data_IF_486680051279
#
_entry.id   IF_486680051279
#
_cell.length_a   1.000
_cell.length_b   1.000
_cell.length_c   1.000
_cell.angle_alpha   90.00
_cell.angle_beta   90.00
_cell.angle_gamma   90.00
#
_symmetry.space_group_name_H-M   'P 1'
#
loop_
_entity.id
_entity.type
_entity.pdbx_description
1 polymer ?
#
# COMPACT_ATOMS: atom_id res chain seq x y z
N UNK A 1 -18.83 -9.01 4.24
CA UNK A 1 -18.47 -8.05 4.10
C UNK A 1 -17.43 -8.21 3.36
N UNK A 2 -17.26 -7.59 2.28
CA UNK A 2 -16.44 -7.40 1.15
C UNK A 2 -14.62 -6.09 1.64
N UNK A 3 -13.93 -6.52 1.40
CA UNK A 3 -12.54 -5.41 1.83
C UNK A 3 -12.08 -5.62 0.61
N UNK A 4 -11.84 -4.58 -0.18
CA UNK A 4 -11.05 -4.68 -1.77
C UNK A 4 -9.63 -4.28 -1.90
N UNK A 5 -9.61 -3.57 -0.16
CA UNK A 5 -7.98 -2.99 -0.45
C UNK A 5 -7.34 -4.05 0.44
N UNK A 6 -7.86 -5.52 1.56
CA UNK A 6 -7.40 -6.56 2.29
C UNK A 6 -6.98 -7.27 0.80
N UNK A 7 -8.23 -7.57 0.19
CA UNK A 7 -7.79 -7.92 -0.92
C UNK A 7 -6.43 -7.78 -2.14
N UNK A 8 -6.70 -6.63 -2.02
CA UNK A 8 -5.26 -5.59 -3.05
C UNK A 8 -3.87 -6.36 -2.67
N UNK A 9 -3.91 -6.16 -1.25
CA UNK A 9 -2.52 -5.70 -0.04
C UNK A 9 -2.30 -7.86 -0.11
N UNK A 10 -3.28 -8.88 -0.07
CA UNK A 10 -3.36 -9.98 -0.26
C UNK A 10 -2.84 -10.89 -1.40
N UNK A 11 -3.02 -9.76 -2.80
CA UNK A 11 -2.37 -10.35 -3.59
C UNK A 11 -0.71 -9.71 -4.12
N UNK A 12 -0.76 -8.58 -3.07
CA UNK A 12 0.37 -8.24 -3.38
C UNK A 12 1.36 -8.90 -2.65
N UNK A 13 0.67 -9.34 -1.54
CA UNK A 13 1.82 -10.29 -0.11
C UNK A 13 2.04 -11.92 -0.75
N UNK A 14 1.19 -11.86 -1.49
CA UNK A 14 1.02 -13.72 -1.87
C UNK A 14 1.89 -13.76 -3.20
N UNK A 15 2.01 -12.62 -4.14
CA UNK A 15 2.91 -12.53 -5.24
C UNK A 15 4.35 -12.06 -4.96
N UNK A 16 4.44 -11.52 -4.04
CA UNK A 16 6.28 -11.16 -3.36
C UNK A 16 6.93 -12.65 -2.89
N UNK A 17 5.80 -13.34 -2.25
CA UNK A 17 5.95 -14.97 -1.30
C UNK A 17 6.25 -15.57 -2.49
N UNK A 18 6.24 -15.90 -3.83
CA UNK A 18 5.95 -16.74 -4.85
C UNK A 18 6.71 -16.24 -5.46
N UNK A 19 7.52 -15.03 -5.52
CA UNK A 19 8.84 -14.42 -6.56
C UNK A 19 7.99 -14.21 -7.74
N UNK A 20 6.21 -13.85 -7.75
CA UNK A 20 6.15 -12.97 -8.81
C UNK A 20 6.53 -11.90 -9.47
N UNK A 21 7.50 -11.33 -10.94
CA UNK A 21 7.72 -10.84 -11.28
C UNK A 21 6.53 -9.52 -11.24
N UNK A 22 5.50 -9.92 -12.39
CA UNK A 22 4.35 -8.63 -11.99
C UNK A 22 3.31 -9.29 -11.94
N UNK A 23 2.22 -8.79 -10.70
CA UNK A 23 0.91 -8.86 -10.29
C UNK A 23 -0.27 -7.98 -10.78
N UNK A 24 -1.06 -8.55 -11.80
CA UNK A 24 -2.51 -7.66 -12.13
C UNK A 24 -3.41 -7.63 -11.59
N UNK A 25 -4.38 -6.72 -10.72
CA UNK A 25 -5.26 -6.56 -9.77
C UNK A 25 -6.02 -5.42 -10.78
N UNK A 26 -7.63 -5.55 -10.20
CA UNK A 26 -8.33 -5.11 -11.03
C UNK A 26 -8.08 -3.34 -10.26
N UNK A 27 -8.47 -2.73 -11.09
CA UNK A 27 -7.70 -0.81 -10.61
C UNK A 27 -9.02 -0.57 -9.73
N UNK A 28 -8.61 0.28 -8.88
CA UNK A 28 -9.88 1.61 -8.64
C UNK A 28 -9.40 3.06 -8.30
N UNK A 29 -9.19 3.69 -7.85
CA UNK A 29 -8.69 4.79 -7.86
C UNK A 29 -7.74 4.91 -6.25
N UNK A 30 -8.64 4.08 -5.09
CA UNK A 30 -7.92 4.53 -4.20
C UNK A 30 -6.74 3.09 -3.95
N UNK A 31 -6.79 1.82 -4.57
CA UNK A 31 -5.71 0.66 -5.32
C UNK A 31 -4.87 1.59 -6.06
N UNK A 32 -4.70 2.61 -6.49
CA UNK A 32 -3.75 3.27 -7.97
C UNK A 32 -3.13 4.01 -7.02
N UNK A 33 -4.24 4.71 -5.92
CA UNK A 33 -3.29 5.77 -5.32
C UNK A 33 -2.15 5.48 -4.40
N UNK A 34 -2.83 4.26 -3.58
CA UNK A 34 -2.10 3.20 -2.97
C UNK A 34 -0.83 2.91 -3.84
N UNK A 35 -1.01 2.16 -4.92
CA UNK A 35 0.18 1.55 -5.72
C UNK A 35 1.22 2.92 -6.09
N UNK A 36 0.51 3.82 -6.24
CA UNK A 36 1.43 4.97 -6.06
C UNK A 36 2.49 5.42 -5.29
N UNK A 37 2.17 5.39 -3.97
CA UNK A 37 2.75 5.49 -2.53
C UNK A 37 3.75 4.72 -2.50
N UNK A 38 3.11 3.41 -2.66
CA UNK A 38 4.60 1.93 -2.66
C UNK A 38 5.75 2.26 -3.83
N UNK A 39 5.18 3.24 -5.01
CA UNK A 39 5.90 3.29 -5.59
C UNK A 39 7.06 4.46 -5.57
N UNK A 40 6.48 5.27 -5.12
CA UNK A 40 7.39 6.51 -4.54
C UNK A 40 8.31 5.99 -3.02
N UNK A 41 8.14 5.09 -2.17
CA UNK A 41 8.79 5.08 -1.29
C UNK A 41 9.33 3.87 -1.91
N UNK A 42 9.66 3.18 -2.75
CA UNK A 42 10.68 2.47 -3.29
C UNK A 42 9.91 1.06 -2.48
N UNK A 43 8.81 0.38 -2.69
CA UNK A 43 8.88 -0.74 -2.44
C UNK A 43 8.35 -1.61 -3.75
N UNK A 44 7.99 -1.27 -4.36
CA UNK A 44 7.84 -1.80 -6.05
C UNK A 44 8.77 -1.23 -7.19
N UNK A 45 8.71 -2.03 -8.23
CA UNK A 45 9.70 -1.29 -9.14
C UNK A 45 9.26 -0.18 -9.42
N UNK A 46 7.76 -0.75 -10.50
CA UNK A 46 7.12 0.04 -11.24
C UNK A 46 5.50 -0.29 -11.19
N UNK A 47 4.85 0.71 -12.00
CA UNK A 47 3.17 -0.03 -12.23
C UNK A 47 2.45 0.76 -13.42
N UNK A 48 1.62 0.17 -13.77
CA UNK A 48 1.26 0.28 -15.25
C UNK A 48 -0.29 0.36 -14.68
N UNK A 49 -1.12 1.35 -15.40
CA UNK A 49 -2.49 1.36 -15.42
C UNK A 49 -3.13 0.98 -16.81
N UNK A 50 -3.62 -0.43 -17.22
CA UNK A 50 -4.18 -0.75 -18.27
C UNK A 50 -5.63 -0.55 -18.49
N UNK A 51 -6.03 0.10 -19.06
CA UNK A 51 -7.59 0.08 -19.69
C UNK A 51 -8.28 -0.70 -20.20
N UNK A 52 -9.53 -0.99 -19.47
CA UNK A 52 -10.40 -2.34 -20.05
C UNK A 52 -11.56 -2.60 -19.64
N UNK A 53 -12.23 -3.74 -19.94
CA UNK A 53 -13.78 -3.93 -19.88
C UNK A 53 -13.65 -5.19 -19.41
N UNK A 54 -14.54 -5.13 -18.49
CA UNK A 54 -15.53 -3.91 -17.23
C UNK A 54 -14.70 -3.64 -16.74
N UNK A 55 -13.51 -3.71 -16.49
CA UNK A 55 -12.74 -2.80 -15.58
C UNK A 55 -11.21 -2.16 -15.89
N UNK A 56 -10.17 -1.33 -15.37
CA UNK A 56 -8.81 -1.53 -15.56
C UNK A 56 -8.39 -1.93 -14.28
N UNK A 57 -7.11 -2.29 -15.18
CA UNK A 57 -6.03 -3.61 -14.72
C UNK A 57 -4.79 -2.64 -13.80
N UNK A 58 -4.19 -2.54 -12.77
CA UNK A 58 -3.04 -2.11 -12.26
C UNK A 58 -1.93 -3.69 -12.84
N UNK A 59 -0.97 -3.13 -13.02
CA UNK A 59 -0.13 -4.29 -13.81
C UNK A 59 1.32 -3.23 -12.26
N UNK A 60 1.49 -4.41 -11.88
CA UNK A 60 2.69 -4.00 -10.71
C UNK A 60 4.00 -4.41 -10.84
N UNK A 61 4.75 -3.94 -11.38
CA UNK A 61 6.36 -4.56 -11.05
C UNK A 61 6.98 -4.96 -9.56
N UNK A 62 6.97 -6.07 -9.14
CA UNK A 62 7.23 -6.32 -7.71
C UNK A 62 9.30 -5.79 -8.02
N UNK A 63 9.54 -5.88 -6.45
CA UNK A 63 11.21 -5.24 -6.59
C UNK A 63 11.52 -6.45 -5.72
N UNK A 64 12.70 -7.01 -5.99
CA UNK A 64 13.52 -7.92 -5.38
C UNK A 64 15.29 -7.45 -5.11
N UNK A 65 15.39 -8.28 -4.13
CA UNK A 65 17.20 -8.28 -3.87
C UNK A 65 17.57 -8.55 -5.49
N UNK A 66 18.51 -8.11 -5.72
CA UNK A 66 19.38 -8.97 -6.96
C UNK A 66 19.88 -10.11 -6.59
N UNK A 67 20.45 -10.11 -5.26
CA UNK A 67 20.97 -11.23 -4.59
C UNK A 67 20.61 -12.54 -3.73
N UNK A 68 19.92 -11.81 -2.88
CA UNK A 68 19.25 -13.02 -2.29
C UNK A 68 17.82 -13.28 -2.48
N UNK A 69 17.41 -12.76 -3.62
CA UNK A 69 15.85 -12.81 -3.98
C UNK A 69 14.83 -12.48 -3.39
N UNK A 70 14.69 -11.87 -2.06
CA UNK A 70 13.79 -11.49 -1.31
C UNK A 70 13.23 -10.11 -1.95
N UNK A 71 12.19 -10.15 -1.52
CA UNK A 71 11.54 -9.00 -1.47
C UNK A 71 11.11 -7.73 -1.25
N UNK A 72 11.35 -6.56 -1.29
CA UNK A 72 11.36 -5.24 -0.73
C UNK A 72 10.24 -5.05 0.20
N UNK A 73 9.48 -5.68 0.00
CA UNK A 73 7.96 -5.64 0.78
C UNK A 73 8.20 -6.85 1.92
N UNK A 74 8.56 -6.56 3.03
CA UNK A 74 9.12 -7.95 4.04
C UNK A 74 7.42 -8.16 4.81
N UNK A 75 6.92 -7.12 4.77
CA UNK A 75 5.27 -7.51 5.72
C UNK A 75 4.34 -5.80 5.08
N UNK A 76 3.20 -6.33 4.68
CA UNK A 76 1.93 -5.39 4.14
C UNK A 76 0.75 -6.21 5.25
N UNK A 77 -0.01 -5.41 5.78
CA UNK A 77 -0.70 -5.57 6.61
C UNK A 77 -1.68 -4.67 7.17
N UNK A 78 -3.15 -5.23 6.74
CA UNK A 78 -4.21 -4.41 6.86
C UNK A 78 -4.66 -3.73 8.36
N UNK A 79 -4.40 -2.67 8.25
CA UNK A 79 -4.97 -1.84 9.45
C UNK A 79 -6.32 -1.81 10.23
N UNK A 80 -7.23 -0.82 9.10
CA UNK A 80 -8.10 -0.15 9.53
C UNK A 80 -9.11 -1.41 8.53
N UNK A 81 -10.33 -1.57 9.17
CA UNK A 81 -11.15 -2.79 8.43
C UNK A 81 -12.40 -2.47 8.60
N UNK A 82 -13.20 -2.77 7.50
CA UNK A 82 -14.84 -2.44 6.92
C UNK A 82 -15.76 -2.51 8.58
N UNK A 83 -15.46 -3.74 9.64
CA UNK A 83 -15.87 -4.29 10.78
C UNK A 83 -15.18 -3.31 12.15
N UNK A 84 -14.17 -2.46 12.05
CA UNK A 84 -12.84 -2.16 13.11
C UNK A 84 -12.51 -1.22 12.19
N UNK A 85 -13.13 0.72 12.19
CA UNK A 85 -12.25 0.85 11.20
C UNK A 85 -11.04 1.57 12.31
N UNK A 86 -10.14 2.13 11.72
CA UNK A 86 -9.13 2.58 12.66
C UNK A 86 -8.39 4.00 11.98
N UNK A 87 -8.24 5.22 13.16
CA UNK A 87 -8.24 6.17 12.39
C UNK A 87 -6.78 6.87 13.95
N UNK A 88 -5.82 7.73 12.74
CA UNK A 88 -5.45 8.69 13.82
C UNK A 88 -4.73 10.01 13.84
N UNK A 89 -4.92 10.78 14.55
CA UNK A 89 -4.40 12.58 14.62
C UNK A 89 -3.21 12.43 14.55
N UNK A 90 -2.57 13.44 13.88
CA UNK A 90 -1.25 13.99 14.06
C UNK A 90 -0.92 13.31 16.07
N UNK A 91 -1.40 13.94 16.53
CA UNK A 91 -0.61 13.57 18.24
C UNK A 91 -0.39 11.79 18.27
N UNK A 92 -1.25 11.11 17.59
CA UNK A 92 -1.07 9.48 17.92
C UNK A 92 -0.53 8.65 16.30
N UNK A 93 0.23 9.35 15.61
CA UNK A 93 -0.02 9.27 14.05
C UNK A 93 1.13 7.80 14.56
N UNK A 94 0.96 6.57 13.91
CA UNK A 94 1.45 5.46 14.46
C UNK A 94 3.27 5.42 13.21
N UNK A 95 3.58 4.72 14.02
CA UNK A 95 5.83 5.01 13.23
C UNK A 95 5.60 3.40 13.45
N UNK A 96 5.68 2.95 11.63
CA UNK A 96 6.29 1.47 11.88
C UNK A 96 7.70 1.74 11.47
N UNK A 97 7.96 0.42 12.39
CA UNK A 97 9.63 -0.09 12.50
C UNK A 97 10.52 1.38 13.06
N UNK A 98 9.85 1.97 13.53
CA UNK A 98 10.03 3.22 14.35
C UNK A 98 11.05 4.33 13.27
N UNK A 99 10.34 4.57 11.91
CA UNK A 99 10.87 5.62 10.60
C UNK A 99 11.24 4.39 9.49
N UNK A 100 11.60 2.67 9.88
CA UNK A 100 11.63 2.23 8.77
C UNK A 100 10.64 2.04 7.78
N UNK A 101 9.53 1.80 8.41
CA UNK A 101 8.71 1.70 7.37
C UNK A 101 7.63 2.45 7.28
N UNK A 102 6.07 2.33 6.59
CA UNK A 102 5.45 3.50 6.38
C UNK A 102 3.83 2.79 6.52
N UNK A 103 3.33 3.74 7.06
CA UNK A 103 1.90 3.72 7.19
C UNK A 103 1.18 4.44 5.88
N UNK A 104 -0.07 3.73 5.62
CA UNK A 104 -0.67 4.62 4.46
C UNK A 104 -1.78 4.94 5.08
N UNK A 105 -2.14 5.63 4.75
CA UNK A 105 -3.13 7.01 5.16
C UNK A 105 -4.20 7.61 4.54
N UNK A 106 -5.44 7.48 4.74
CA UNK A 106 -6.78 7.95 3.93
C UNK A 106 -7.06 9.29 4.45
N UNK A 107 -6.34 10.58 4.26
CA UNK A 107 -6.62 11.82 4.32
C UNK A 107 -7.17 12.54 3.76
N UNK A 108 -7.87 13.79 4.01
CA UNK A 108 -8.24 15.04 3.08
C UNK A 108 -7.21 15.55 2.16
N UNK A 109 -6.31 15.20 2.02
CA UNK A 109 -5.27 15.21 1.55
C UNK A 109 -4.60 14.48 0.55
N UNK A 110 -5.85 13.42 0.59
CA UNK A 110 -5.53 11.99 -0.03
C UNK A 110 -4.26 10.96 0.19
N UNK A 111 -4.77 10.06 -0.52
CA UNK A 111 -3.67 8.77 -0.03
C UNK A 111 -2.24 8.99 0.38
N UNK A 112 -1.82 8.87 1.64
CA UNK A 112 -0.41 9.75 1.93
C UNK A 112 0.32 8.87 2.74
N UNK A 113 1.63 9.28 3.33
CA UNK A 113 1.90 8.14 4.54
C UNK A 113 2.10 9.24 5.59
N UNK A 114 2.54 8.28 6.49
CA UNK A 114 1.99 8.93 8.21
C UNK A 114 2.98 9.74 8.37
N UNK A 115 4.55 9.91 7.26
CA UNK A 115 5.74 11.20 7.50
C UNK A 115 4.75 12.20 7.12
N UNK A 116 4.67 12.14 5.60
CA UNK A 116 3.57 13.20 5.10
C UNK A 116 2.73 13.94 5.81
N UNK A 117 1.60 12.85 6.38
CA UNK A 117 0.53 13.41 7.05
C UNK A 117 1.04 14.15 8.33
N UNK A 118 1.92 13.42 9.45
CA UNK A 118 2.87 14.46 10.26
C UNK A 118 3.32 15.92 9.90
N UNK A 119 3.93 15.53 8.68
CA UNK A 119 4.30 17.11 7.93
C UNK A 119 3.11 18.10 7.67
N UNK A 120 1.98 17.42 7.31
CA UNK A 120 1.09 18.06 6.95
C UNK A 120 -0.07 18.68 7.61
N UNK A 121 0.43 18.20 8.93
CA UNK A 121 -0.42 18.21 10.10
C UNK A 121 -1.90 17.71 9.86
N UNK A 122 -2.03 16.50 9.46
CA UNK A 122 -3.45 16.45 9.20
C UNK A 122 -3.53 14.43 10.11
N UNK A 123 -4.68 14.33 9.81
CA UNK A 123 -4.84 12.40 10.61
C UNK A 123 -5.85 11.96 9.22
N UNK A 124 -5.80 10.52 9.96
CA UNK A 124 -6.90 10.08 8.97
C UNK A 124 -6.97 8.82 9.34
N UNK A 125 -7.74 8.05 8.23
CA UNK A 125 -7.83 6.43 8.16
C UNK A 125 -6.71 5.92 7.83
N UNK A 126 -5.97 4.51 9.07
CA UNK A 126 -4.59 4.06 8.72
C UNK A 126 -5.05 3.09 8.35
N UNK A 127 -4.83 2.79 6.65
CA UNK A 127 -5.18 2.04 5.65
C UNK A 127 -4.26 0.19 6.20
N UNK A 128 -2.95 0.66 5.96
CA UNK A 128 -2.07 0.10 6.24
C UNK A 128 -0.44 -0.02 6.37
N UNK A 129 0.23 -1.11 7.38
CA UNK A 129 1.31 -0.76 7.26
C UNK A 129 2.27 -1.40 6.09
N UNK A 130 3.64 -1.27 6.03
CA UNK A 130 4.52 -1.63 5.07
C UNK A 130 6.19 -1.79 5.47
N UNK A 131 5.97 -2.28 5.26
CA UNK A 131 7.98 -2.51 5.91
C UNK A 131 8.26 -3.68 5.25
#
# INVERSE_FOLDING_TARGET
MTDPIADFLTRIRNAALAGVKVVEIPASKMKVEMTRVLHEKGYILSYKVVEGTPFNTIKIALKYHPESKKSAIKKIIRISKPGLRQYAGVATMPRVLNGLGIAILSTNKGIITDKEARTLNVGGEVLCYVY
#
